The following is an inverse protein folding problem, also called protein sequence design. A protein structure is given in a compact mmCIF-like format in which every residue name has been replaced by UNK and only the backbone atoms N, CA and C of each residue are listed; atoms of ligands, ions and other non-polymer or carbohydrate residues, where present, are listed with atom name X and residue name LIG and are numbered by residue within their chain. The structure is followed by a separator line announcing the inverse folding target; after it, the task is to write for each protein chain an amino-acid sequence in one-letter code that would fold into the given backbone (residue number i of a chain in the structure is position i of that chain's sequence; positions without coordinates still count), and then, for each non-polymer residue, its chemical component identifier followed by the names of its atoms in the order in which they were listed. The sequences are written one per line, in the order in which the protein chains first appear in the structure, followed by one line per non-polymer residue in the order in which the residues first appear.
data_IF_555444619889
#
_entry.id   IF_555444619889
#
_cell.length_a   1.000
_cell.length_b   1.000
_cell.length_c   1.000
_cell.angle_alpha   90.00
_cell.angle_beta   90.00
_cell.angle_gamma   90.00
#
_symmetry.space_group_name_H-M   'P 1'
#
loop_
_entity.id
_entity.type
_entity.pdbx_description
1 polymer ?
#
# COMPACT_ATOMS: atom_id res chain seq x y z
N UNK A 1 38.01 -13.93 21.55
CA UNK A 1 36.38 -14.30 20.75
C UNK A 1 36.15 -13.03 20.91
N UNK A 2 36.24 -11.81 19.78
CA UNK A 2 36.23 -10.40 20.06
C UNK A 2 35.35 -9.87 18.51
N UNK A 3 36.02 -10.75 17.38
CA UNK A 3 35.76 -10.94 15.81
C UNK A 3 34.39 -10.83 14.90
N UNK A 4 33.36 -12.05 16.11
CA UNK A 4 32.03 -12.30 15.08
C UNK A 4 31.71 -11.12 15.84
N UNK A 5 31.41 -9.85 16.72
CA UNK A 5 30.64 -9.17 16.90
C UNK A 5 30.90 -7.81 16.11
N UNK A 6 32.08 -7.43 15.52
CA UNK A 6 32.07 -6.05 15.29
C UNK A 6 31.61 -6.62 13.40
N UNK A 7 31.91 -7.56 13.47
CA UNK A 7 31.06 -7.86 11.95
C UNK A 7 29.71 -7.63 11.45
N UNK A 8 29.20 -7.62 12.97
CA UNK A 8 27.69 -7.24 12.72
C UNK A 8 27.14 -5.97 12.32
N UNK A 9 27.92 -5.15 13.31
CA UNK A 9 27.78 -3.84 13.46
C UNK A 9 28.49 -2.79 12.65
N UNK A 10 29.20 -3.63 11.39
CA UNK A 10 29.60 -3.04 10.10
C UNK A 10 28.70 -3.08 8.76
N UNK A 11 27.90 -4.42 9.40
CA UNK A 11 26.66 -4.16 8.41
C UNK A 11 25.17 -3.57 8.59
N UNK A 12 25.15 -3.31 10.04
CA UNK A 12 24.45 -2.63 10.53
C UNK A 12 24.22 -0.85 9.84
N UNK A 13 25.85 -0.20 9.66
CA UNK A 13 25.96 0.91 8.68
C UNK A 13 25.02 0.87 8.11
N UNK A 14 24.00 1.81 8.10
CA UNK A 14 22.76 2.88 7.25
C UNK A 14 22.92 2.16 5.96
N UNK A 15 21.77 1.22 5.80
CA UNK A 15 20.81 1.43 4.72
C UNK A 15 20.01 2.80 5.19
N UNK A 16 20.74 3.99 4.91
CA UNK A 16 20.63 5.15 4.44
C UNK A 16 19.52 4.97 3.39
N UNK A 17 18.23 4.50 3.13
CA UNK A 17 17.70 4.26 1.89
C UNK A 17 18.07 5.65 0.90
N UNK A 18 18.64 5.12 -0.54
CA UNK A 18 18.74 5.81 -1.18
C UNK A 18 16.90 5.88 -1.25
N UNK A 19 16.63 7.52 -1.54
CA UNK A 19 15.22 8.36 -1.43
C UNK A 19 14.18 7.29 -1.97
N UNK A 20 13.54 6.39 -1.47
CA UNK A 20 12.41 5.64 -1.51
C UNK A 20 11.51 6.54 -2.10
N UNK A 21 11.07 6.34 -3.71
CA UNK A 21 9.61 7.16 -3.91
C UNK A 21 8.47 6.32 -3.30
N UNK A 22 8.59 6.03 -2.16
CA UNK A 22 7.37 5.67 -1.54
C UNK A 22 7.71 6.29 0.33
N UNK A 23 8.59 7.50 0.47
CA UNK A 23 9.61 8.03 1.61
C UNK A 23 7.90 7.60 2.78
N UNK A 24 8.52 7.27 3.66
CA UNK A 24 8.03 6.95 4.69
C UNK A 24 8.17 7.78 6.03
N UNK A 25 7.51 8.54 6.36
CA UNK A 25 7.74 9.64 8.06
C UNK A 25 6.57 9.12 8.47
N UNK A 26 7.03 8.37 9.95
CA UNK A 26 6.45 8.14 11.05
C UNK A 26 4.51 7.61 11.01
N UNK A 27 4.86 6.52 11.61
CA UNK A 27 3.25 5.68 11.37
C UNK A 27 2.67 6.22 12.70
N UNK A 28 1.30 6.41 12.55
CA UNK A 28 0.19 6.62 13.86
C UNK A 28 -1.12 5.50 13.59
N UNK A 29 -1.15 4.68 14.47
CA UNK A 29 -2.37 3.45 14.30
C UNK A 29 -3.67 4.38 14.53
N UNK A 30 -4.41 4.16 14.24
CA UNK A 30 -5.93 4.65 14.24
C UNK A 30 -6.85 3.66 14.41
N UNK A 31 -7.63 3.59 16.08
CA UNK A 31 -8.54 3.56 16.49
C UNK A 31 -9.66 4.18 16.68
N UNK A 32 -10.54 3.85 16.22
CA UNK A 32 -11.25 4.94 16.16
C UNK A 32 -13.13 4.63 14.84
N UNK A 33 -13.95 4.33 15.53
CA UNK A 33 -15.70 4.85 14.95
C UNK A 33 -15.87 4.09 13.99
N UNK A 34 -17.37 3.64 14.10
CA UNK A 34 -18.31 3.30 12.81
C UNK A 34 -18.74 4.46 12.30
N UNK A 35 -17.69 4.78 11.47
CA UNK A 35 -17.90 6.06 10.79
C UNK A 35 -18.24 5.37 9.12
N UNK A 36 -19.29 5.62 8.72
CA UNK A 36 -19.76 5.82 6.90
C UNK A 36 -18.42 6.06 6.25
N UNK A 37 -17.93 5.64 6.27
CA UNK A 37 -16.25 6.09 5.34
C UNK A 37 -16.39 5.91 3.53
N UNK A 38 -16.98 6.78 2.82
CA UNK A 38 -17.20 6.95 1.61
C UNK A 38 -16.15 7.80 0.82
N UNK A 39 -15.19 6.42 0.77
CA UNK A 39 -13.90 7.31 -0.31
C UNK A 39 -14.16 8.13 -1.02
N UNK A 40 -13.41 8.92 -1.54
CA UNK A 40 -13.89 9.71 -2.93
C UNK A 40 -13.53 9.14 -3.83
N UNK A 41 -15.27 9.01 -4.90
CA UNK A 41 -14.68 8.30 -6.08
C UNK A 41 -14.43 9.43 -7.17
N UNK A 42 -13.40 8.65 -8.00
CA UNK A 42 -13.20 9.14 -9.06
C UNK A 42 -12.70 8.35 -10.32
N UNK A 43 -13.24 8.99 -11.60
CA UNK A 43 -12.99 7.89 -13.04
C UNK A 43 -12.34 8.92 -13.82
N UNK A 44 -11.63 8.20 -13.99
CA UNK A 44 -10.46 8.21 -14.94
C UNK A 44 -10.54 8.65 -16.72
N UNK A 45 -9.81 9.23 -17.30
CA UNK A 45 -9.80 9.65 -18.94
C UNK A 45 -10.41 8.49 -19.44
N UNK A 46 -10.16 6.96 -18.97
CA UNK A 46 -10.08 5.77 -19.65
C UNK A 46 -11.59 5.04 -19.28
N UNK A 47 -12.30 6.19 -17.94
CA UNK A 47 -13.75 5.56 -17.72
C UNK A 47 -13.56 4.40 -16.39
N UNK A 48 -12.15 4.13 -15.93
CA UNK A 48 -12.46 3.14 -14.86
C UNK A 48 -12.30 4.11 -13.52
N UNK A 49 -13.44 3.07 -13.22
CA UNK A 49 -13.95 4.37 -11.78
C UNK A 49 -12.86 3.77 -10.34
N UNK A 50 -12.41 4.47 -9.76
CA UNK A 50 -11.43 4.24 -8.64
C UNK A 50 -12.12 4.92 -6.96
N UNK A 51 -11.14 4.02 -6.21
CA UNK A 51 -11.76 5.20 -4.96
C UNK A 51 -10.23 5.89 -4.38
N UNK A 52 -10.32 6.58 -3.87
CA UNK A 52 -9.21 7.80 -3.56
C UNK A 52 -9.30 7.40 -1.83
N UNK A 53 -7.97 7.08 -1.19
CA UNK A 53 -7.52 5.93 -0.04
C UNK A 53 -6.61 6.92 0.72
N UNK A 54 -6.02 8.26 0.03
CA UNK A 54 -5.00 8.82 0.25
C UNK A 54 -4.19 9.37 1.83
N UNK A 55 -5.90 9.87 2.08
CA UNK A 55 -5.84 10.07 3.74
C UNK A 55 -5.62 8.88 4.75
N UNK A 56 -6.24 7.78 4.43
CA UNK A 56 -6.16 6.60 4.86
C UNK A 56 -4.96 5.89 5.22
N UNK A 57 -3.53 6.60 4.48
CA UNK A 57 -2.82 5.57 4.09
C UNK A 57 -1.34 6.96 4.04
N UNK A 58 -1.55 7.79 4.64
CA UNK A 58 -0.97 9.19 5.14
C UNK A 58 -0.61 8.65 6.48
N UNK A 59 -1.24 7.30 7.24
CA UNK A 59 -1.04 6.97 8.54
C UNK A 59 -0.34 6.02 8.55
N UNK A 60 0.25 5.50 7.29
CA UNK A 60 0.95 4.44 7.48
C UNK A 60 2.60 5.15 7.04
N UNK A 61 2.35 6.57 6.72
CA UNK A 61 3.30 7.16 6.12
C UNK A 61 3.55 7.42 4.30
N UNK A 62 2.59 6.67 4.07
CA UNK A 62 2.77 7.37 2.27
C UNK A 62 2.31 8.42 2.20
N UNK A 63 3.12 9.07 1.78
CA UNK A 63 2.68 10.94 1.64
C UNK A 63 2.30 10.67 0.01
N UNK A 64 2.62 9.85 -1.24
CA UNK A 64 1.90 9.93 -2.17
C UNK A 64 0.60 9.58 -2.09
N UNK A 65 -0.36 10.68 -3.35
CA UNK A 65 -1.69 9.76 -3.63
C UNK A 65 -1.91 8.77 -3.87
N UNK A 66 -3.36 7.74 -3.08
CA UNK A 66 -3.07 6.51 -3.45
C UNK A 66 -4.45 6.14 -4.03
N UNK A 67 -4.87 5.19 -5.06
CA UNK A 67 -6.27 4.84 -5.56
C UNK A 67 -6.46 3.59 -5.49
N UNK A 68 -7.75 2.71 -5.60
CA UNK A 68 -7.89 1.42 -5.78
C UNK A 68 -9.00 1.60 -6.75
N UNK A 69 -8.72 0.35 -7.41
CA UNK A 69 -9.99 0.31 -8.25
C UNK A 69 -11.17 -0.16 -7.75
N UNK A 70 -12.65 -0.12 -8.26
CA UNK A 70 -13.41 -0.36 -8.06
C UNK A 70 -13.42 -1.82 -6.90
N UNK A 71 -13.12 -2.37 -8.12
CA UNK A 71 -13.29 -4.18 -7.88
C UNK A 71 -12.68 -4.24 -6.08
N UNK A 72 -11.07 -3.80 -5.89
CA UNK A 72 -10.33 -3.65 -4.91
C UNK A 72 -11.49 -3.31 -3.34
N UNK A 73 -11.91 -2.16 -4.07
CA UNK A 73 -12.73 -1.51 -3.04
C UNK A 73 -13.77 -2.16 -2.11
N UNK A 74 -15.13 -2.51 -3.66
CA UNK A 74 -15.73 -2.90 -3.23
C UNK A 74 -15.86 -4.20 -2.60
N UNK A 75 -15.14 -5.51 -3.11
CA UNK A 75 -14.61 -6.66 -2.43
C UNK A 75 -13.97 -6.95 -1.51
N UNK A 76 -13.02 -6.19 -1.21
CA UNK A 76 -11.99 -6.31 -0.33
C UNK A 76 -12.08 -5.31 1.15
N UNK A 77 -12.57 -4.17 0.42
CA UNK A 77 -12.40 -2.62 1.50
C UNK A 77 -13.65 -2.70 1.91
N UNK A 78 -14.71 -2.51 1.18
CA UNK A 78 -15.99 -2.11 2.32
C UNK A 78 -16.87 -3.64 2.18
N UNK A 79 -16.22 -4.46 2.13
CA UNK A 79 -16.71 -5.53 2.92
C UNK A 79 -17.42 -5.87 3.80
N UNK A 80 -18.48 -5.79 4.38
CA UNK A 80 -19.47 -5.28 5.02
C UNK A 80 -19.68 -6.23 6.13
N UNK A 81 -18.48 -7.08 6.36
CA UNK A 81 -18.62 -7.98 7.29
C UNK A 81 -17.12 -7.58 8.22
N UNK A 82 -15.82 -6.64 8.00
CA UNK A 82 -15.15 -6.20 8.42
C UNK A 82 -14.79 -4.37 8.16
N UNK A 83 -13.87 -4.11 9.22
CA UNK A 83 -13.87 -2.50 8.76
C UNK A 83 -13.09 -2.17 8.29
N UNK A 84 -13.19 -1.67 7.48
CA UNK A 84 -12.43 -0.76 6.34
C UNK A 84 -10.82 -0.62 6.51
N UNK A 85 -10.71 0.25 7.95
CA UNK A 85 -9.14 0.56 7.91
C UNK A 85 -8.11 -0.57 7.71
N UNK A 86 -8.70 -1.86 8.80
CA UNK A 86 -8.01 -2.71 8.52
C UNK A 86 -7.65 -4.01 7.05
N UNK A 87 -8.61 -3.57 6.25
CA UNK A 87 -8.15 -4.25 4.82
C UNK A 87 -7.25 -3.31 4.23
N UNK A 88 -7.15 -1.85 4.47
CA UNK A 88 -6.45 -0.81 4.20
C UNK A 88 -5.09 -1.24 4.66
N UNK A 89 -5.23 -1.21 5.82
CA UNK A 89 -3.88 -1.50 6.70
C UNK A 89 -3.33 -2.96 6.04
N UNK A 90 -4.15 -4.23 5.81
CA UNK A 90 -3.47 -5.69 5.23
C UNK A 90 -3.15 -4.98 3.91
N UNK A 91 -3.67 -4.15 3.25
CA UNK A 91 -3.33 -4.54 1.72
C UNK A 91 -1.94 -3.26 1.86
N UNK A 92 -2.12 -2.06 2.82
CA UNK A 92 -0.73 -1.22 2.81
C UNK A 92 0.87 -2.55 3.06
N UNK A 93 0.31 -3.14 3.94
CA UNK A 93 1.65 -4.01 4.73
C UNK A 93 2.16 -4.68 3.77
N UNK A 94 1.23 -5.30 2.98
CA UNK A 94 1.58 -6.28 1.58
C UNK A 94 2.04 -5.90 0.71
N UNK A 95 1.73 -4.21 0.21
CA UNK A 95 2.26 -3.11 -0.28
C UNK A 95 3.98 -2.81 -0.13
N UNK A 96 3.92 -2.47 1.08
CA UNK A 96 4.94 -1.90 1.48
C UNK A 96 6.20 -3.31 1.78
N UNK A 97 6.06 -4.19 2.24
CA UNK A 97 6.49 -5.43 2.39
C UNK A 97 7.43 -5.84 0.52
N UNK A 98 6.20 -5.56 -0.22
CA UNK A 98 6.83 -6.08 -1.80
C UNK A 98 7.34 -5.16 -2.29
N UNK A 99 7.42 -3.41 -1.89
CA UNK A 99 8.61 -2.70 -1.70
C UNK A 99 9.80 -3.13 -1.35
N UNK A 100 9.58 -3.49 -0.48
CA UNK A 100 11.34 -3.89 0.13
C UNK A 100 12.32 -5.39 -0.44
N UNK A 101 10.77 -5.51 -1.01
CA UNK A 101 11.54 -6.79 -1.70
C UNK A 101 11.87 -6.85 -2.97
N UNK A 102 11.19 -5.44 -4.17
CA UNK A 102 11.85 -5.04 -4.81
C UNK A 102 13.06 -4.69 -5.14
N UNK A 103 13.71 -5.60 -6.25
CA UNK A 103 15.26 -5.09 -6.13
C UNK A 103 15.16 -4.16 -7.89
N UNK A 104 14.14 -4.23 -8.64
CA UNK A 104 13.87 -3.89 -10.26
C UNK A 104 13.91 -2.21 -10.26
N UNK A 105 13.06 -1.73 -9.16
CA UNK A 105 13.03 -0.52 -9.09
C UNK A 105 11.23 -0.54 -10.31
N UNK A 106 10.84 -1.37 -10.17
CA UNK A 106 9.59 -1.12 -11.61
C UNK A 106 8.49 -0.17 -11.61
N UNK A 107 8.45 0.48 -12.69
CA UNK A 107 6.79 1.10 -12.07
C UNK A 107 5.59 0.46 -11.96
N UNK A 108 5.53 -1.20 -11.88
CA UNK A 108 4.48 -2.01 -11.60
C UNK A 108 5.38 -2.82 -10.71
N UNK A 109 3.93 -3.53 -9.65
CA UNK A 109 4.68 -4.39 -8.79
C UNK A 109 3.41 -5.17 -8.43
N UNK A 110 4.17 -6.57 -9.13
CA UNK A 110 2.16 -7.26 -8.17
C UNK A 110 2.39 -8.18 -7.04
N UNK A 111 1.77 -8.13 -6.49
CA UNK A 111 1.75 -8.51 -4.71
C UNK A 111 0.51 -9.75 -4.16
N UNK A 112 0.83 -9.91 -3.28
CA UNK A 112 -0.13 -11.00 -2.61
C UNK A 112 -0.41 -10.34 -1.36
N UNK A 113 -1.63 -10.31 -1.33
CA UNK A 113 -2.92 -9.82 -0.12
C UNK A 113 -3.07 -10.90 0.38
N UNK A 114 -2.49 -10.76 1.79
CA UNK A 114 -3.44 -11.72 3.03
C UNK A 114 -4.55 -11.15 3.10
N UNK A 115 -5.40 -11.63 3.22
CA UNK A 115 -6.86 -11.40 3.18
C UNK A 115 -7.63 -12.68 4.45
N UNK A 116 -7.45 -12.11 5.84
CA UNK A 116 -8.09 -13.25 6.75
C UNK A 116 -9.62 -13.50 6.48
N UNK A 117 -10.29 -14.43 6.73
CA UNK A 117 -11.80 -15.03 6.55
C UNK A 117 -12.39 -14.28 4.86
N UNK A 118 -11.29 -14.01 3.48
CA UNK A 118 -11.42 -14.08 2.56
C UNK A 118 -10.64 -14.68 1.82
N UNK A 119 -10.21 -15.28 0.55
CA UNK A 119 -9.28 -15.89 0.01
C UNK A 119 -8.41 -14.45 -0.38
N UNK A 120 -7.02 -14.95 -0.25
CA UNK A 120 -5.84 -14.12 -0.38
C UNK A 120 -6.26 -13.75 -2.17
N UNK A 121 -5.67 -12.59 -2.26
CA UNK A 121 -5.90 -12.07 -3.98
C UNK A 121 -4.44 -11.35 -4.16
N UNK A 122 -3.73 -11.38 -5.43
CA UNK A 122 -3.07 -10.41 -6.11
C UNK A 122 -3.47 -9.34 -6.52
N UNK A 123 -2.32 -8.20 -6.01
CA UNK A 123 -2.89 -6.91 -6.66
C UNK A 123 -1.47 -6.43 -7.31
N UNK A 124 -1.66 -5.73 -8.02
CA UNK A 124 -0.76 -4.79 -8.65
C UNK A 124 -0.91 -3.55 -8.45
N UNK A 125 0.10 -3.23 -7.76
CA UNK A 125 0.63 -1.45 -8.16
C UNK A 125 1.06 -0.79 -9.35
N UNK A 126 0.56 0.16 -9.81
CA UNK A 126 0.88 1.00 -10.67
C UNK A 126 0.97 2.45 -10.64
N UNK A 127 2.41 2.93 -11.10
CA UNK A 127 2.90 4.55 -10.83
C UNK A 127 1.87 5.20 -12.06
N UNK A 128 0.96 5.85 -11.68
CA UNK A 128 -0.03 6.77 -12.72
C UNK A 128 -0.11 8.21 -12.57
N UNK A 129 -0.93 8.97 -13.71
CA UNK A 129 -1.16 10.36 -13.56
C UNK A 129 0.38 11.35 -14.27
N UNK A 130 0.06 12.20 -15.01
CA UNK A 130 1.21 12.93 -15.61
C UNK A 130 1.23 14.13 -14.89
N UNK A 131 0.31 14.86 -14.23
CA UNK A 131 0.50 15.78 -13.85
C UNK A 131 0.48 15.74 -11.67
N UNK A 132 -0.80 14.86 -11.93
CA UNK A 132 -0.60 14.14 -10.45
C UNK A 132 -0.55 13.06 -10.65
N UNK A 133 0.61 12.54 -9.90
CA UNK A 133 1.23 11.16 -9.80
C UNK A 133 0.22 10.70 -8.38
N UNK A 134 -0.03 9.33 -8.88
CA UNK A 134 -0.32 8.48 -7.71
C UNK A 134 -0.44 7.02 -8.02
N UNK A 135 -0.36 6.52 -6.86
CA UNK A 135 -0.53 4.77 -6.94
C UNK A 135 -1.73 4.33 -7.35
N UNK A 136 -2.04 3.76 -8.26
CA UNK A 136 -3.30 2.93 -8.50
C UNK A 136 -2.88 1.34 -8.01
N UNK A 137 -4.17 1.06 -7.34
CA UNK A 137 -4.08 -0.78 -7.26
C UNK A 137 -5.02 -1.08 -7.83
N UNK A 138 -5.10 -2.08 -8.04
CA UNK A 138 -5.55 -3.36 -9.19
C UNK A 138 -5.97 -4.25 -9.10
N UNK A 139 -6.79 -5.35 -9.05
CA UNK A 139 -6.59 -6.83 -9.04
C UNK A 139 -5.76 -7.01 -10.19
N UNK A 140 -5.33 -8.12 -9.91
CA UNK A 140 -4.86 -8.93 -11.62
C UNK A 140 -5.40 -10.43 -10.95
N UNK A 141 -5.89 -10.87 -12.06
CA UNK A 141 -6.43 -12.35 -12.09
C UNK A 141 -5.30 -13.00 -12.17
N UNK A 142 -4.97 -14.11 -11.33
CA UNK A 142 -4.22 -15.15 -11.12
C UNK A 142 -4.22 -16.24 -12.03
#
# INVERSE_FOLDING_TARGET
MADTLELCDQYARSFAREASRFDQKGSSSFYGGELAYLFRRFVDEEGTLSFDISEAVMHYGIQCNVRVSDSIYTRHIRNGSRNPFRNIETLFHAFLYAVDCDRTNARILDFDVPAPGTPPYRARASFRGFKDQYIFFTLTDA
#
